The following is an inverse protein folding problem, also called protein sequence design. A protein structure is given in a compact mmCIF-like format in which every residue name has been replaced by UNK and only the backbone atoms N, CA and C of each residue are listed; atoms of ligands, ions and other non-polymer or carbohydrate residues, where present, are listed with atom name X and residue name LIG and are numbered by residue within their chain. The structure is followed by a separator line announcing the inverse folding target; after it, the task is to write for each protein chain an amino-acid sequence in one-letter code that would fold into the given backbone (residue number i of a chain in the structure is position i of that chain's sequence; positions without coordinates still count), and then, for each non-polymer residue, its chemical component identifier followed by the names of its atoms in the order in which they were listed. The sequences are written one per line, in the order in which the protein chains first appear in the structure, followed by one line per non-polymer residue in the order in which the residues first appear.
data_IF_925101444314
#
_entry.id   IF_925101444314
#
_cell.length_a   1.000
_cell.length_b   1.000
_cell.length_c   1.000
_cell.angle_alpha   90.00
_cell.angle_beta   90.00
_cell.angle_gamma   90.00
#
_symmetry.space_group_name_H-M   'P 1'
#
loop_
_entity.id
_entity.type
_entity.pdbx_description
1 polymer ?
#
# COMPACT_ATOMS: atom_id res chain seq x y z
N UNK A 1 -23.83 20.31 -17.86
CA UNK A 1 -22.63 20.07 -17.05
C UNK A 1 -22.72 18.46 -17.08
N UNK A 2 -21.60 17.71 -18.41
CA UNK A 2 -21.61 16.40 -18.44
C UNK A 2 -20.65 16.07 -16.80
N UNK A 3 -21.38 15.60 -15.82
CA UNK A 3 -21.00 14.63 -14.99
C UNK A 3 -19.72 14.03 -15.33
N UNK A 4 -18.68 13.92 -14.67
CA UNK A 4 -17.17 13.65 -15.55
C UNK A 4 -17.51 11.96 -14.67
N UNK A 5 -18.20 10.66 -15.31
CA UNK A 5 -18.06 9.64 -15.48
C UNK A 5 -16.80 9.02 -14.66
N UNK A 6 -16.94 8.72 -13.17
CA UNK A 6 -15.68 8.70 -12.38
C UNK A 6 -14.85 7.81 -13.11
N UNK A 7 -14.02 7.29 -13.61
CA UNK A 7 -12.77 6.64 -14.80
C UNK A 7 -12.40 5.42 -13.51
N UNK A 8 -12.96 5.46 -12.49
CA UNK A 8 -11.53 4.49 -11.73
C UNK A 8 -13.13 3.36 -11.52
N UNK A 9 -12.73 2.03 -10.98
CA UNK A 9 -13.35 1.15 -10.31
C UNK A 9 -14.14 1.68 -8.69
N UNK A 10 -15.37 1.37 -8.61
CA UNK A 10 -16.35 2.21 -7.59
C UNK A 10 -15.58 1.94 -6.26
N UNK A 11 -14.83 0.73 -6.49
CA UNK A 11 -14.14 0.64 -4.84
C UNK A 11 -13.20 1.71 -4.81
N UNK A 12 -12.70 2.20 -5.46
CA UNK A 12 -11.50 3.08 -4.98
C UNK A 12 -12.09 4.41 -5.14
N UNK A 13 -11.78 5.16 -3.38
CA UNK A 13 -11.98 6.41 -2.95
C UNK A 13 -10.68 6.97 -3.13
N UNK A 14 -11.14 8.66 -3.09
CA UNK A 14 -10.51 9.98 -3.15
C UNK A 14 -10.91 10.47 -1.72
N UNK A 15 -10.27 11.06 -1.48
CA UNK A 15 -10.04 12.15 -0.25
C UNK A 15 -10.28 13.54 -0.52
N UNK A 16 -10.35 14.88 0.39
CA UNK A 16 -10.94 15.54 -0.21
C UNK A 16 -9.16 15.98 -0.98
N UNK A 17 -8.20 15.92 -0.71
CA UNK A 17 -7.48 16.21 -1.26
C UNK A 17 -7.06 15.32 -2.82
N UNK A 18 -7.50 14.40 -3.56
CA UNK A 18 -7.39 14.13 -4.45
C UNK A 18 -6.66 12.62 -4.25
N UNK A 19 -6.37 12.24 -2.93
CA UNK A 19 -5.37 11.02 -2.89
C UNK A 19 -6.23 10.04 -2.94
N UNK A 20 -6.08 8.72 -3.84
CA UNK A 20 -6.55 7.48 -3.90
C UNK A 20 -6.45 6.88 -2.40
N UNK A 21 -7.89 6.13 -1.99
CA UNK A 21 -7.61 5.03 -0.58
C UNK A 21 -8.33 4.07 -1.44
N UNK A 22 -7.26 3.15 -0.47
CA UNK A 22 -7.53 1.88 -1.14
C UNK A 22 -7.99 1.21 0.42
N UNK A 23 -8.90 0.24 0.00
CA UNK A 23 -8.97 -1.22 1.09
C UNK A 23 -8.08 -1.93 1.02
N UNK A 24 -7.13 -1.99 2.36
CA UNK A 24 -5.89 -2.89 2.07
C UNK A 24 -6.20 -4.00 3.34
N UNK A 25 -5.60 -5.14 2.95
CA UNK A 25 -5.75 -6.51 3.37
C UNK A 25 -4.45 -6.19 4.61
N UNK A 26 -3.67 -5.75 4.35
CA UNK A 26 -2.61 -5.01 5.61
C UNK A 26 -1.72 -3.94 5.42
N UNK A 27 -1.73 -3.64 6.61
CA UNK A 27 -0.71 -2.26 6.50
C UNK A 27 0.48 -2.51 7.69
N UNK A 28 1.45 -1.67 7.45
CA UNK A 28 2.79 -1.61 8.36
C UNK A 28 3.13 -0.15 8.80
N UNK A 29 3.25 0.76 9.30
CA UNK A 29 4.00 2.07 9.73
C UNK A 29 5.78 1.57 9.31
N UNK A 30 6.32 1.99 8.42
CA UNK A 30 7.43 1.68 7.97
C UNK A 30 8.90 3.03 8.83
N UNK A 31 9.64 2.31 8.89
CA UNK A 31 10.92 3.88 9.74
C UNK A 31 11.25 4.53 8.38
N UNK A 32 11.07 5.93 8.55
CA UNK A 32 11.56 6.68 7.79
C UNK A 32 13.53 7.60 7.67
N UNK A 33 13.61 7.19 8.90
CA UNK A 33 15.35 7.55 8.77
C UNK A 33 16.26 7.26 7.73
N UNK A 34 15.76 6.42 6.65
CA UNK A 34 16.63 5.97 5.43
C UNK A 34 15.45 5.37 4.48
N UNK A 35 14.43 6.44 3.64
CA UNK A 35 13.61 5.85 2.98
C UNK A 35 13.94 5.30 2.09
N UNK A 36 14.18 4.36 1.84
CA UNK A 36 14.42 3.59 0.77
C UNK A 36 13.07 2.39 0.11
N UNK A 37 12.37 2.41 -0.78
CA UNK A 37 11.46 1.40 -1.19
C UNK A 37 11.73 0.04 -0.82
N UNK A 38 12.69 -0.45 -1.28
CA UNK A 38 12.91 -2.03 -1.24
C UNK A 38 13.14 -2.06 0.10
N UNK A 39 13.54 -1.70 1.35
CA UNK A 39 13.45 -1.53 2.82
C UNK A 39 12.35 -1.40 3.30
N UNK A 40 11.64 -0.29 2.78
CA UNK A 40 9.78 -0.20 3.82
C UNK A 40 9.43 -1.67 3.01
N UNK A 41 9.79 -2.15 1.68
CA UNK A 41 8.81 -3.72 1.18
C UNK A 41 9.05 -4.71 2.43
N UNK A 42 10.35 -4.90 2.38
CA UNK A 42 10.78 -5.62 3.50
C UNK A 42 10.35 -5.61 4.52
N UNK A 43 10.37 -4.34 4.58
CA UNK A 43 10.07 -4.24 6.32
C UNK A 43 8.48 -4.93 6.99
N UNK A 44 7.72 -3.89 5.66
CA UNK A 44 6.29 -4.26 5.66
C UNK A 44 6.22 -5.96 5.88
N UNK A 45 6.48 -6.56 4.99
CA UNK A 45 6.44 -8.40 4.49
C UNK A 45 6.83 -8.72 5.79
N UNK A 46 7.89 -8.07 6.76
CA UNK A 46 8.36 -8.93 8.03
C UNK A 46 7.47 -8.40 9.18
N UNK A 47 6.18 -7.42 9.07
CA UNK A 47 5.44 -7.20 9.62
C UNK A 47 4.09 -7.98 9.71
N UNK A 48 3.57 -8.16 8.24
CA UNK A 48 2.84 -9.24 7.77
C UNK A 48 3.05 -10.75 8.59
N UNK A 49 4.45 -11.09 7.94
CA UNK A 49 4.76 -12.19 8.56
C UNK A 49 4.56 -12.56 10.14
N UNK A 50 4.73 -11.63 10.61
CA UNK A 50 4.41 -11.59 11.77
C UNK A 50 3.12 -11.15 12.47
N UNK A 51 2.26 -10.49 11.92
CA UNK A 51 0.93 -10.54 12.12
C UNK A 51 0.13 -11.88 11.75
N UNK A 52 0.75 -12.81 11.17
CA UNK A 52 -0.06 -14.20 10.57
C UNK A 52 -0.05 -14.98 11.36
N UNK A 53 0.82 -14.94 12.34
CA UNK A 53 1.51 -16.21 13.44
C UNK A 53 0.14 -15.93 14.48
N UNK A 54 -0.39 -14.94 14.89
CA UNK A 54 -1.48 -14.69 15.30
C UNK A 54 -2.71 -14.34 15.07
N UNK A 55 -3.25 -13.97 13.63
CA UNK A 55 -4.27 -13.53 13.23
C UNK A 55 -3.82 -14.18 11.41
N UNK A 56 -5.81 -14.88 11.33
CA UNK A 56 -5.67 -15.35 9.61
C UNK A 56 -6.28 -13.87 9.44
N UNK A 57 -5.72 -13.79 7.85
CA UNK A 57 -5.71 -12.87 7.23
C UNK A 57 -6.64 -12.96 5.68
N UNK A 58 -7.08 -13.91 5.78
CA UNK A 58 -7.89 -14.76 4.54
C UNK A 58 -7.08 -14.81 3.50
N UNK A 59 -5.71 -15.12 3.72
CA UNK A 59 -4.98 -15.52 2.15
C UNK A 59 -4.72 -17.04 2.02
N UNK A 60 -5.00 -17.08 1.05
CA UNK A 60 -5.09 -18.60 0.30
C UNK A 60 -3.68 -19.66 0.72
N UNK A 61 -3.70 -20.79 0.56
CA UNK A 61 -2.56 -21.24 0.63
C UNK A 61 -0.97 -21.41 -0.14
N UNK A 62 -1.30 -20.87 -1.29
CA UNK A 62 -0.56 -20.38 -2.10
C UNK A 62 -0.09 -18.75 -2.08
N UNK A 63 -0.89 -18.24 -1.49
CA UNK A 63 -0.70 -16.81 -0.81
C UNK A 63 0.15 -16.92 0.28
N UNK A 64 -0.22 -17.51 1.23
CA UNK A 64 0.50 -17.79 2.04
C UNK A 64 2.16 -18.65 2.24
N UNK A 65 2.26 -19.58 0.98
CA UNK A 65 3.50 -19.60 0.81
C UNK A 65 4.19 -18.61 0.19
N UNK A 66 3.95 -17.93 -0.62
CA UNK A 66 4.55 -16.48 -1.48
C UNK A 66 5.11 -15.93 -0.38
N UNK A 67 4.32 -15.39 0.42
CA UNK A 67 4.77 -14.84 2.06
C UNK A 67 5.71 -15.14 2.47
N UNK A 68 5.51 -16.43 2.82
CA UNK A 68 6.76 -17.21 4.24
C UNK A 68 7.82 -17.67 2.91
N UNK A 69 7.86 -16.98 1.94
CA UNK A 69 9.13 -17.27 0.90
C UNK A 69 9.44 -15.86 0.92
N UNK A 70 9.13 -14.70 1.30
CA UNK A 70 9.58 -13.33 1.04
C UNK A 70 9.01 -12.58 0.19
N UNK A 71 7.98 -13.16 -0.47
CA UNK A 71 7.44 -12.23 -2.11
C UNK A 71 5.90 -11.87 -1.83
N UNK A 72 5.54 -10.91 -2.29
CA UNK A 72 4.46 -10.57 -2.49
C UNK A 72 3.07 -11.48 -2.90
N UNK A 73 2.28 -11.53 -2.24
CA UNK A 73 1.47 -12.41 -2.57
C UNK A 73 0.89 -12.03 -3.45
N UNK A 74 0.23 -13.33 -4.97
CA UNK A 74 -0.30 -12.59 -6.07
C UNK A 74 -1.71 -11.86 -5.61
N UNK A 75 -1.84 -11.10 -6.62
CA UNK A 75 -2.62 -10.69 -6.76
C UNK A 75 -2.75 -9.08 -6.12
N UNK A 76 -1.69 -8.94 -5.55
CA UNK A 76 -1.16 -7.93 -4.40
C UNK A 76 -0.25 -6.89 -4.99
N UNK A 77 0.30 -5.76 -4.50
CA UNK A 77 0.93 -4.89 -4.61
C UNK A 77 1.48 -4.25 -3.20
N UNK A 78 2.84 -3.88 -2.85
CA UNK A 78 2.70 -2.54 -1.84
C UNK A 78 2.49 -1.80 -1.94
N UNK A 79 1.53 -0.41 -1.70
CA UNK A 79 0.99 1.12 -1.92
C UNK A 79 1.72 1.37 -0.81
N UNK A 80 2.36 2.99 -1.27
CA UNK A 80 3.14 3.83 -0.30
C UNK A 80 1.85 5.23 -0.05
N UNK A 81 1.03 4.75 1.29
CA UNK A 81 -0.20 5.39 1.41
C UNK A 81 0.48 7.07 1.69
N UNK A 82 0.12 7.79 0.82
CA UNK A 82 -0.30 9.37 0.79
C UNK A 82 -0.83 9.74 1.79
N UNK A 83 -2.23 9.23 2.84
CA UNK A 83 -2.70 9.87 3.61
C UNK A 83 -1.93 9.61 4.66
N UNK A 84 -1.39 8.88 5.16
CA UNK A 84 -0.87 8.12 6.56
C UNK A 84 0.98 8.34 6.05
N UNK A 85 1.40 9.17 6.42
CA UNK A 85 3.16 8.89 6.59
C UNK A 85 3.83 8.08 7.33
N UNK A 86 4.01 7.40 6.14
CA UNK A 86 5.00 5.92 6.81
C UNK A 86 4.58 4.84 6.32
N UNK A 87 3.40 4.59 5.86
CA UNK A 87 1.66 3.43 5.70
C UNK A 87 2.30 3.08 4.31
N UNK A 88 2.66 1.52 4.65
CA UNK A 88 2.60 0.66 3.15
C UNK A 88 1.57 0.15 3.61
N UNK A 89 0.75 0.23 2.37
CA UNK A 89 -0.55 -1.05 2.52
C UNK A 89 -0.56 -2.29 1.81
N UNK A 90 -0.51 -2.98 1.65
CA UNK A 90 -1.13 -4.49 1.14
C UNK A 90 -2.46 -4.25 0.43
N UNK A 91 -2.63 -3.93 -0.89
CA UNK A 91 -3.90 -3.60 -2.06
C UNK A 91 -3.85 -4.73 -2.84
N UNK A 92 -4.82 -4.83 -3.19
CA UNK A 92 -5.60 -5.85 -4.40
C UNK A 92 -4.59 -4.85 -6.01
N UNK A 93 -3.77 -5.63 -6.62
CA UNK A 93 -3.09 -5.23 -7.78
C UNK A 93 -4.24 -4.49 -9.21
N UNK A 94 -5.36 -5.37 -8.93
CA UNK A 94 -6.08 -4.53 -9.83
C UNK A 94 -6.94 -3.57 -9.66
N UNK A 95 -7.28 -3.32 -8.42
CA UNK A 95 -7.63 -1.77 -7.64
C UNK A 95 -6.52 -0.85 -7.97
N UNK A 96 -5.17 -1.26 -7.59
CA UNK A 96 -3.85 -0.19 -7.08
C UNK A 96 -3.71 0.52 -9.33
N UNK A 97 -3.58 -0.58 -10.04
CA UNK A 97 -3.09 -0.53 -11.69
C UNK A 97 -4.33 -0.09 -12.29
N UNK A 98 -6.01 0.18 -11.68
CA UNK A 98 -6.71 1.04 -12.16
C UNK A 98 -6.69 2.73 -12.02
N UNK A 99 -5.73 3.05 -11.17
CA UNK A 99 -5.87 4.51 -10.93
C UNK A 99 -4.44 4.74 -11.35
N UNK A 100 -4.74 6.63 -11.57
CA UNK A 100 -3.55 7.15 -12.32
C UNK A 100 -3.41 7.89 -11.02
N UNK A 101 -1.87 7.16 -10.43
CA UNK A 101 -1.28 7.47 -9.20
C UNK A 101 -0.32 8.69 -8.73
N UNK A 102 -1.15 9.27 -7.86
CA UNK A 102 -0.30 10.15 -7.27
C UNK A 102 0.76 9.81 -6.05
N UNK A 103 2.07 9.75 -6.72
CA UNK A 103 3.13 8.77 -6.48
C UNK A 103 2.95 9.36 -4.74
N UNK A 104 2.57 8.44 -4.17
CA UNK A 104 2.63 8.81 -2.32
C UNK A 104 3.80 8.51 -1.43
N UNK A 105 5.12 7.93 -2.36
CA UNK A 105 6.21 7.92 -1.91
C UNK A 105 6.69 9.18 -2.14
N UNK A 106 7.12 10.05 -3.16
CA UNK A 106 7.35 11.06 -3.26
C UNK A 106 6.91 12.01 -2.85
N UNK A 107 5.29 12.12 -2.58
CA UNK A 107 4.72 13.22 -1.47
C UNK A 107 5.74 12.94 0.13
N UNK A 108 6.10 11.93 0.64
CA UNK A 108 6.60 11.35 1.70
C UNK A 108 8.33 12.06 1.43
N UNK A 109 8.94 11.37 0.11
CA UNK A 109 10.51 11.91 0.31
C UNK A 109 10.24 13.43 0.51
N UNK A 110 9.18 14.62 -0.12
CA UNK A 110 9.00 15.98 -0.28
C UNK A 110 8.78 15.93 1.40
N UNK A 111 8.02 15.89 1.72
CA UNK A 111 7.72 16.27 3.22
C UNK A 111 8.67 15.70 4.34
N UNK A 112 9.77 14.67 3.87
CA UNK A 112 11.04 14.69 4.90
C UNK A 112 12.14 15.80 4.88
N UNK A 113 12.02 15.92 2.89
CA UNK A 113 12.90 17.28 3.13
C UNK A 113 12.60 18.71 3.33
N UNK A 114 11.11 18.86 3.33
CA UNK A 114 10.92 19.96 4.07
C UNK A 114 10.24 20.27 5.79
N UNK A 115 10.86 19.15 6.90
CA UNK A 115 11.26 19.02 8.18
C UNK A 115 12.79 19.01 8.25
N UNK A 116 13.70 19.43 7.32
CA UNK A 116 14.96 19.49 7.89
C UNK A 116 15.26 20.97 7.99
#
# INVERSE_FOLDING_TARGET
MVDEQNPYPEEVRFNGLRLAEFDSVFSAIVPLEDLNKTACAHHALKALEAALKNRDLGFDAAELEQIAKGFIPRGYLWHFDANVLGNVALVRKELLLGVKHTKGYKLWEKFLQTQN
#
